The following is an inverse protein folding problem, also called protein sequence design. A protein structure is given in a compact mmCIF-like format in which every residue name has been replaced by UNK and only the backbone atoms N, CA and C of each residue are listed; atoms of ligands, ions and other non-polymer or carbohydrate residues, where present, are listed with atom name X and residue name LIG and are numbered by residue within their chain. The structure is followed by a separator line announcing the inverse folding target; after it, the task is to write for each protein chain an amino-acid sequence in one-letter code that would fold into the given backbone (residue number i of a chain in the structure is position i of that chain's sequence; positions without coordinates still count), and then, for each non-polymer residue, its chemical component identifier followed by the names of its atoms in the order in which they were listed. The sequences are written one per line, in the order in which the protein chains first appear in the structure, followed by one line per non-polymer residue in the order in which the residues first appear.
data_IF_845059917617
#
_entry.id   IF_845059917617
#
_cell.length_a   1.000
_cell.length_b   1.000
_cell.length_c   1.000
_cell.angle_alpha   90.00
_cell.angle_beta   90.00
_cell.angle_gamma   90.00
#
_symmetry.space_group_name_H-M   'P 1'
#
loop_
_entity.id
_entity.type
_entity.pdbx_description
1 polymer ?
#
# COMPACT_ATOMS: atom_id res chain seq x y z
N UNK A 1 2.96 59.50 -21.89
CA UNK A 1 3.28 59.11 -20.74
C UNK A 1 3.06 57.46 -20.59
N UNK A 2 4.15 56.65 -19.90
CA UNK A 2 4.29 55.38 -19.63
C UNK A 2 5.34 55.00 -20.54
N UNK A 3 6.34 53.74 -20.49
CA UNK A 3 7.48 53.22 -20.79
C UNK A 3 6.93 51.79 -21.68
N UNK A 4 7.67 51.21 -22.33
CA UNK A 4 8.05 49.95 -22.56
C UNK A 4 8.21 49.17 -21.42
N UNK A 5 8.10 47.57 -21.23
CA UNK A 5 8.68 46.78 -22.68
C UNK A 5 8.05 45.46 -21.94
N UNK A 6 8.29 44.66 -23.01
CA UNK A 6 9.10 43.61 -22.74
C UNK A 6 8.66 42.27 -23.54
N UNK A 7 8.94 42.10 -25.30
CA UNK A 7 10.05 40.93 -25.46
C UNK A 7 9.16 39.67 -25.73
N UNK A 8 9.19 39.60 -27.37
CA UNK A 8 9.49 38.53 -28.06
C UNK A 8 9.33 36.98 -28.10
N UNK A 9 8.61 36.27 -28.98
CA UNK A 9 8.72 36.39 -30.61
C UNK A 9 9.66 35.51 -30.93
N UNK A 10 9.60 34.25 -31.13
CA UNK A 10 10.17 33.09 -32.31
C UNK A 10 11.10 31.70 -31.76
N UNK A 11 10.68 30.89 -32.20
CA UNK A 11 11.69 29.77 -31.87
C UNK A 11 11.39 28.57 -32.83
N UNK A 12 10.15 28.63 -33.72
CA UNK A 12 9.73 27.51 -34.85
C UNK A 12 11.23 26.92 -36.01
N UNK A 13 11.93 26.05 -35.64
CA UNK A 13 12.71 25.90 -36.92
C UNK A 13 13.72 24.98 -36.03
N UNK A 14 14.49 23.33 -36.09
CA UNK A 14 15.47 23.13 -35.82
C UNK A 14 15.45 21.40 -36.08
N UNK A 15 15.38 20.96 -37.16
CA UNK A 15 15.37 19.04 -37.77
C UNK A 15 17.00 19.16 -37.43
N UNK A 16 17.16 18.02 -36.71
CA UNK A 16 18.38 17.31 -36.80
C UNK A 16 17.53 15.88 -36.55
N UNK A 17 18.18 14.94 -37.34
CA UNK A 17 18.39 13.38 -37.80
C UNK A 17 19.99 13.15 -37.02
N UNK A 18 19.65 12.69 -36.12
CA UNK A 18 20.71 11.95 -35.53
C UNK A 18 20.10 10.36 -34.93
N UNK A 19 20.49 9.41 -36.28
CA UNK A 19 19.87 7.81 -35.89
C UNK A 19 20.81 7.43 -35.12
N UNK A 20 19.92 5.76 -34.48
CA UNK A 20 20.60 4.61 -33.62
C UNK A 20 20.24 4.69 -32.28
N UNK A 21 19.74 3.74 -32.18
CA UNK A 21 19.75 2.41 -30.97
C UNK A 21 19.34 2.87 -29.48
N UNK A 22 17.89 2.10 -29.14
CA UNK A 22 18.24 1.51 -28.00
C UNK A 22 17.40 2.32 -26.84
N UNK A 23 15.98 2.25 -26.60
CA UNK A 23 15.48 2.17 -24.77
C UNK A 23 14.07 2.33 -25.72
N UNK A 24 13.17 1.90 -25.03
CA UNK A 24 11.84 1.97 -24.59
C UNK A 24 11.57 3.10 -23.72
N UNK A 25 11.68 4.07 -23.50
CA UNK A 25 11.69 5.19 -22.83
C UNK A 25 9.78 5.69 -22.64
N UNK A 26 9.56 4.25 -21.64
CA UNK A 26 8.09 4.27 -21.42
C UNK A 26 8.08 5.93 -20.63
N UNK A 27 7.34 6.94 -20.91
CA UNK A 27 7.04 8.44 -20.64
C UNK A 27 5.89 7.86 -19.43
N UNK A 28 6.60 7.75 -18.31
CA UNK A 28 5.53 7.64 -17.56
C UNK A 28 5.12 9.11 -17.16
N UNK A 29 4.28 9.46 -18.09
CA UNK A 29 3.44 11.07 -17.80
C UNK A 29 3.14 10.75 -16.11
N UNK A 30 3.79 11.14 -15.24
CA UNK A 30 3.14 11.23 -14.05
C UNK A 30 2.23 12.82 -13.77
N UNK A 31 0.88 11.99 -14.48
CA UNK A 31 -0.59 12.94 -14.04
C UNK A 31 -0.32 13.00 -12.72
N UNK A 32 -0.44 14.40 -12.03
CA UNK A 32 -1.43 14.51 -11.11
C UNK A 32 -2.57 13.54 -10.64
N UNK A 33 -2.38 12.98 -10.12
CA UNK A 33 -3.54 11.77 -9.38
C UNK A 33 -4.30 12.79 -8.71
N UNK A 34 -5.49 13.55 -9.45
CA UNK A 34 -6.64 13.93 -9.53
C UNK A 34 -7.47 12.62 -9.10
N UNK A 35 -7.88 12.68 -7.81
CA UNK A 35 -8.64 11.92 -6.69
C UNK A 35 -9.37 10.81 -7.51
N UNK A 36 -8.64 9.60 -7.60
CA UNK A 36 -9.38 8.67 -8.24
C UNK A 36 -10.53 8.01 -7.59
N UNK A 37 -11.25 7.99 -7.14
CA UNK A 37 -12.57 6.86 -7.26
C UNK A 37 -11.42 5.94 -6.30
N UNK A 38 -11.64 5.69 -5.11
CA UNK A 38 -10.94 4.53 -4.75
C UNK A 38 -11.30 3.02 -5.09
N UNK A 39 -9.84 3.20 -5.86
CA UNK A 39 -10.07 1.70 -7.21
C UNK A 39 -10.72 0.93 -6.00
N UNK A 40 -11.66 0.05 -6.13
CA UNK A 40 -12.14 -0.88 -5.12
C UNK A 40 -12.27 -2.34 -6.43
N UNK A 41 -10.79 -2.83 -6.57
CA UNK A 41 -10.28 -3.63 -7.10
C UNK A 41 -8.95 -4.78 -6.34
N UNK A 42 -9.39 -6.05 -6.74
CA UNK A 42 -8.19 -6.84 -6.68
C UNK A 42 -6.71 -6.19 -6.55
N UNK A 43 -6.45 -5.73 -7.99
CA UNK A 43 -5.10 -5.04 -7.44
C UNK A 43 -4.77 -3.92 -6.72
N UNK A 44 -5.91 -2.87 -6.25
CA UNK A 44 -5.61 -1.76 -5.05
C UNK A 44 -5.40 -2.30 -4.01
N UNK A 45 -6.07 -3.49 -3.57
CA UNK A 45 -5.99 -4.31 -2.53
C UNK A 45 -4.95 -4.70 -2.18
N UNK A 46 -4.56 -5.22 -2.90
CA UNK A 46 -3.44 -6.01 -2.97
C UNK A 46 -2.19 -5.14 -2.89
N UNK A 47 -2.03 -4.21 -3.40
CA UNK A 47 -1.04 -3.03 -3.28
C UNK A 47 -0.98 -2.28 -1.90
N UNK A 48 -2.24 -2.20 -1.34
CA UNK A 48 -2.48 -1.41 0.00
C UNK A 48 -1.97 -2.61 1.20
N UNK A 49 -2.51 -3.20 0.60
CA UNK A 49 -1.83 -4.71 2.03
C UNK A 49 -0.74 -5.20 1.77
N UNK A 50 0.34 -4.80 0.42
CA UNK A 50 1.50 -5.29 0.52
C UNK A 50 2.19 -4.57 1.13
N UNK A 51 2.03 -2.82 0.85
CA UNK A 51 2.42 -1.68 1.97
C UNK A 51 2.47 -1.83 3.36
N UNK A 52 1.10 -2.34 4.09
CA UNK A 52 0.71 -2.71 5.50
C UNK A 52 1.19 -3.73 6.06
N UNK A 53 1.54 -4.79 4.86
CA UNK A 53 2.11 -5.89 5.54
C UNK A 53 3.64 -5.41 5.55
N UNK A 54 4.18 -4.96 4.71
CA UNK A 54 5.86 -4.85 4.52
C UNK A 54 5.63 -3.72 6.18
N UNK A 55 5.29 -2.55 6.67
CA UNK A 55 5.60 -2.15 7.69
C UNK A 55 5.09 -2.57 9.05
N UNK A 56 3.67 -3.42 9.00
CA UNK A 56 3.54 -4.52 10.27
C UNK A 56 5.05 -5.72 10.12
N UNK A 57 5.79 -6.22 8.97
CA UNK A 57 7.05 -6.92 9.83
C UNK A 57 8.12 -6.00 10.06
N UNK A 58 8.08 -4.75 9.58
CA UNK A 58 9.51 -4.16 9.85
C UNK A 58 8.90 -3.59 11.25
N UNK A 59 7.91 -3.45 11.99
CA UNK A 59 7.26 -3.22 13.19
C UNK A 59 7.36 -4.48 14.65
N UNK A 60 6.81 -5.44 13.54
CA UNK A 60 6.97 -7.06 14.58
C UNK A 60 8.57 -7.36 14.64
N UNK A 61 9.38 -6.58 14.00
CA UNK A 61 10.49 -7.34 13.78
C UNK A 61 12.10 -6.70 15.27
N UNK A 62 10.74 -5.75 15.72
CA UNK A 62 11.36 -4.43 16.37
C UNK A 62 10.99 -4.48 17.44
N UNK A 63 9.68 -5.53 17.52
CA UNK A 63 9.09 -5.61 18.92
C UNK A 63 8.62 -7.20 18.94
N UNK A 64 9.92 -7.92 19.29
CA UNK A 64 9.77 -9.48 19.60
C UNK A 64 8.39 -9.84 20.86
N UNK A 65 7.92 -9.46 21.48
CA UNK A 65 6.64 -9.53 22.43
C UNK A 65 5.55 -9.89 21.11
N UNK A 66 5.05 -8.98 20.65
CA UNK A 66 4.02 -8.52 19.67
C UNK A 66 4.42 -9.74 18.62
N UNK A 67 5.93 -9.98 18.08
CA UNK A 67 6.14 -11.08 17.13
C UNK A 67 5.77 -12.79 17.54
N UNK A 68 5.96 -12.69 19.08
CA UNK A 68 6.40 -13.81 19.68
C UNK A 68 4.79 -14.50 19.99
N UNK A 69 3.60 -13.35 20.52
CA UNK A 69 2.46 -14.14 20.46
C UNK A 69 1.26 -14.18 19.18
N UNK A 70 1.88 -13.04 18.07
CA UNK A 70 1.41 -13.24 17.10
C UNK A 70 1.86 -15.16 15.86
N UNK A 71 3.00 -15.17 16.40
CA UNK A 71 3.84 -16.54 15.58
C UNK A 71 3.28 -17.69 16.52
N UNK A 72 3.02 -17.32 17.91
CA UNK A 72 2.60 -18.88 18.78
C UNK A 72 1.04 -18.95 18.28
N UNK A 73 0.10 -17.73 17.88
CA UNK A 73 -1.07 -17.59 17.84
C UNK A 73 -1.23 -18.39 16.51
N UNK A 74 -0.34 -18.38 15.11
CA UNK A 74 -0.71 -19.61 14.45
C UNK A 74 -1.06 -21.11 14.40
N UNK A 75 -0.36 -21.47 15.76
CA UNK A 75 -0.22 -23.32 16.14
C UNK A 75 -1.64 -23.38 16.95
N UNK A 76 -2.08 -22.27 17.72
CA UNK A 76 -3.29 -22.39 18.74
C UNK A 76 -4.78 -22.84 17.78
N UNK A 77 -5.30 -23.85 18.85
CA UNK A 77 -7.28 -23.59 18.01
C UNK A 77 -7.77 -21.72 17.83
N UNK A 78 -8.32 -21.42 17.47
CA UNK A 78 -8.66 -20.16 16.90
C UNK A 78 -9.45 -19.41 17.90
N UNK A 79 -10.28 -19.90 19.04
CA UNK A 79 -10.56 -19.63 20.43
C UNK A 79 -9.54 -19.19 21.50
N UNK A 80 -8.46 -19.53 21.47
CA UNK A 80 -7.21 -20.05 22.01
C UNK A 80 -6.26 -18.67 21.70
N UNK A 81 -5.97 -18.81 20.07
CA UNK A 81 -5.55 -17.42 19.50
C UNK A 81 -5.90 -16.31 19.86
N UNK A 82 -7.57 -16.18 19.31
CA UNK A 82 -8.17 -14.86 19.96
C UNK A 82 -7.60 -14.47 21.16
N UNK A 83 -8.04 -15.17 22.19
CA UNK A 83 -7.88 -14.77 23.41
C UNK A 83 -6.44 -14.71 23.69
N UNK A 84 -5.01 -15.52 23.47
CA UNK A 84 -3.84 -15.20 23.61
C UNK A 84 -3.58 -13.36 23.31
N UNK A 85 -4.16 -13.55 21.80
CA UNK A 85 -3.64 -12.15 21.27
C UNK A 85 -3.93 -10.86 21.87
N UNK A 86 -4.97 -11.39 22.18
CA UNK A 86 -6.22 -9.63 23.09
C UNK A 86 -5.46 -9.57 24.64
N UNK A 87 -5.27 -10.68 25.39
CA UNK A 87 -4.42 -10.77 26.21
C UNK A 87 -3.36 -9.77 26.48
N UNK A 88 -2.78 -10.34 25.39
CA UNK A 88 -1.43 -9.92 25.12
C UNK A 88 -1.08 -8.09 24.67
N UNK A 89 -1.88 -7.55 24.03
CA UNK A 89 -2.34 -6.59 23.64
C UNK A 89 -3.28 -5.38 24.73
N UNK A 90 -3.80 -5.87 25.41
CA UNK A 90 -4.80 -5.82 27.06
C UNK A 90 -3.50 -5.28 27.77
N UNK A 91 -2.15 -5.36 28.10
CA UNK A 91 -1.12 -5.17 28.71
C UNK A 91 -0.58 -4.36 27.72
N UNK A 92 -0.36 -4.54 26.71
CA UNK A 92 0.76 -3.69 25.77
C UNK A 92 -0.30 -2.23 24.98
N UNK A 93 -1.10 -1.72 25.19
CA UNK A 93 -2.06 -1.12 24.25
C UNK A 93 -1.44 -0.18 23.83
N UNK A 94 0.10 0.73 24.00
CA UNK A 94 0.84 1.29 22.80
C UNK A 94 0.59 0.20 21.52
N UNK A 95 1.47 -0.46 21.67
CA UNK A 95 1.82 -1.76 20.67
C UNK A 95 0.65 -2.32 19.87
N UNK A 96 -0.97 -2.09 20.47
CA UNK A 96 -2.72 -1.93 19.86
C UNK A 96 -2.22 -0.89 18.76
N UNK A 97 -2.30 -0.05 19.39
CA UNK A 97 -2.25 1.50 18.55
C UNK A 97 -1.76 1.44 17.48
N UNK A 98 -0.09 1.23 17.87
CA UNK A 98 0.65 1.38 16.60
C UNK A 98 0.22 0.25 15.24
N UNK A 99 0.24 -0.55 15.78
CA UNK A 99 -0.49 -1.97 14.66
C UNK A 99 -1.44 -1.78 14.02
N UNK A 100 -2.84 -1.17 15.09
CA UNK A 100 -3.71 -0.29 14.04
C UNK A 100 -3.62 0.69 13.41
N UNK A 101 -2.63 1.46 13.63
CA UNK A 101 -2.60 3.18 12.86
C UNK A 101 -1.36 2.12 11.29
N UNK A 102 -1.19 1.13 11.63
CA UNK A 102 -0.24 0.28 10.05
C UNK A 102 -1.50 -0.20 9.96
N UNK A 103 -2.11 -0.89 10.66
CA UNK A 103 -3.74 -1.37 9.53
C UNK A 103 -4.73 -0.39 8.56
N UNK A 104 -3.94 0.91 9.00
CA UNK A 104 -5.75 2.29 8.58
C UNK A 104 -5.83 2.16 7.24
N UNK A 105 -4.42 2.04 6.33
CA UNK A 105 -4.82 2.48 5.05
C UNK A 105 -6.00 0.84 4.46
N UNK A 106 -5.94 -0.25 5.13
CA UNK A 106 -6.57 -1.34 4.47
C UNK A 106 -7.76 -1.11 5.51
N UNK A 107 -8.15 -0.65 6.68
CA UNK A 107 -9.20 -0.27 7.58
C UNK A 107 -10.09 0.55 6.59
N UNK A 108 -9.87 1.71 6.05
CA UNK A 108 -10.06 2.92 5.65
C UNK A 108 -10.72 1.88 3.96
N UNK A 109 -9.70 1.75 3.44
CA UNK A 109 -10.08 0.43 2.23
C UNK A 109 -11.06 -0.22 2.17
N UNK A 110 -11.36 -0.96 3.14
CA UNK A 110 -12.60 -1.64 3.49
C UNK A 110 -13.77 -0.75 3.86
N UNK A 111 -13.67 0.13 4.60
CA UNK A 111 -14.85 1.30 4.67
C UNK A 111 -15.32 1.84 3.37
N UNK A 112 -14.60 1.98 2.51
CA UNK A 112 -14.69 2.99 1.31
C UNK A 112 -15.72 1.89 0.42
N UNK A 113 -14.85 0.62 0.36
CA UNK A 113 -15.37 -0.31 -0.68
C UNK A 113 -16.24 -1.06 -0.98
N UNK A 114 -17.16 -1.09 0.77
CA UNK A 114 -17.92 -1.89 1.05
C UNK A 114 -18.12 -3.88 0.83
N UNK A 115 -16.72 -4.25 1.32
CA UNK A 115 -16.57 -5.73 0.47
C UNK A 115 -16.37 -6.51 -0.51
N UNK A 116 -15.64 -6.44 -1.21
CA UNK A 116 -15.21 -7.40 -2.22
C UNK A 116 -13.94 -7.78 -2.29
N UNK A 117 -12.34 -7.61 -1.66
CA UNK A 117 -11.61 -7.73 -1.45
C UNK A 117 -11.06 -7.65 -0.19
N UNK A 118 -10.32 -8.85 0.57
CA UNK A 118 -10.60 -8.82 1.83
C UNK A 118 -9.26 -9.71 1.85
N UNK A 119 -8.29 -10.06 3.10
CA UNK A 119 -7.20 -10.80 3.53
C UNK A 119 -7.45 -12.13 3.53
N UNK A 120 -8.93 -12.71 3.67
CA UNK A 120 -9.17 -13.80 3.83
C UNK A 120 -9.73 -14.72 2.09
N UNK A 121 -9.83 -13.60 1.18
CA UNK A 121 -9.66 -14.48 -0.53
C UNK A 121 -8.41 -14.37 -0.81
N UNK A 122 -7.48 -13.54 -0.31
CA UNK A 122 -5.82 -14.00 -0.86
C UNK A 122 -5.67 -15.21 -0.37
N UNK A 123 -6.00 -15.58 0.83
CA UNK A 123 -5.57 -16.89 1.47
C UNK A 123 -6.39 -17.56 0.65
N UNK A 124 -7.66 -17.86 0.18
CA UNK A 124 -8.15 -18.63 -0.80
C UNK A 124 -8.07 -18.80 -1.75
N UNK A 125 -6.78 -17.80 -2.57
CA UNK A 125 -6.71 -18.11 -3.59
C UNK A 125 -4.95 -18.55 -3.30
N UNK A 126 -4.22 -18.19 -2.32
CA UNK A 126 -2.82 -18.92 -1.91
C UNK A 126 -3.32 -20.93 -2.25
N UNK A 127 -4.68 -21.12 -1.46
CA UNK A 127 -4.59 -22.50 -0.72
C UNK A 127 -4.97 -23.14 -2.04
N UNK A 128 -5.99 -22.81 -2.99
CA UNK A 128 -6.20 -23.25 -4.45
C UNK A 128 -4.90 -23.07 -5.33
N UNK A 129 -3.83 -22.00 -5.16
CA UNK A 129 -2.79 -22.61 -5.68
C UNK A 129 -1.96 -23.58 -5.68
N UNK A 130 -1.73 -24.03 -4.18
CA UNK A 130 -0.68 -24.78 -3.56
C UNK A 130 -1.31 -25.91 -4.03
N UNK A 131 -2.22 -26.29 -4.79
CA UNK A 131 -2.74 -27.95 -5.13
C UNK A 131 -2.18 -28.15 -5.86
#
# INVERSE_FOLDING_TARGET
MRLSATTARRGLGGTFAACLLGGVAAATIAAPTASAQPACTASSFATTASGVLNAAGGYLNSHPGANDVLTRAASLPAGEAEASVRAYFEAHPNEYLDLRNIARPLIDQRNQCGVAVSPGQLSLLFDELAQ
#
